data_IF_936708134631
#
_entry.id   IF_936708134631
#
_cell.length_a   1.000
_cell.length_b   1.000
_cell.length_c   1.000
_cell.angle_alpha   90.00
_cell.angle_beta   90.00
_cell.angle_gamma   90.00
#
_symmetry.space_group_name_H-M   'P 1'
#
loop_
_entity.id
_entity.type
_entity.pdbx_description
1 polymer ?
#
# COMPACT_ATOMS: atom_id res chain seq x y z
N UNK A 1 -16.54 9.43 14.85
CA UNK A 1 -16.53 8.04 15.31
C UNK A 1 -15.05 8.55 15.19
N UNK A 2 -13.94 8.30 16.15
CA UNK A 2 -13.08 7.82 16.04
C UNK A 2 -12.23 6.60 15.60
N UNK A 3 -11.77 6.88 14.44
CA UNK A 3 -10.86 5.76 14.14
C UNK A 3 -9.69 5.26 14.70
N UNK A 4 -9.73 3.73 15.14
CA UNK A 4 -8.49 3.62 16.49
C UNK A 4 -7.05 3.81 15.54
N UNK A 5 -6.48 3.29 16.37
CA UNK A 5 -4.91 3.66 16.29
C UNK A 5 -4.44 2.54 14.92
N UNK A 6 -3.87 3.50 13.89
CA UNK A 6 -3.23 2.84 12.92
C UNK A 6 -2.40 1.69 12.87
N UNK A 7 -2.28 0.44 12.70
CA UNK A 7 -1.40 -0.53 13.36
C UNK A 7 0.12 -0.17 11.90
N UNK A 8 1.04 -0.50 12.74
CA UNK A 8 2.07 -0.67 12.21
C UNK A 8 2.28 -1.13 10.67
N UNK A 9 2.65 -0.69 9.69
CA UNK A 9 2.57 -1.87 8.85
C UNK A 9 4.23 -2.19 8.27
N UNK A 10 4.57 -3.73 7.70
CA UNK A 10 6.06 -4.13 7.94
C UNK A 10 6.96 -3.65 7.08
N UNK A 11 8.15 -3.28 7.67
CA UNK A 11 8.83 -2.72 7.04
C UNK A 11 9.84 -3.79 5.99
N UNK A 12 9.83 -3.16 4.56
CA UNK A 12 10.64 -4.45 3.82
C UNK A 12 11.62 -4.53 4.35
N UNK A 13 12.47 -5.72 3.50
CA UNK A 13 13.88 -5.96 3.67
C UNK A 13 14.71 -5.02 2.44
N UNK A 14 15.88 -5.19 2.88
CA UNK A 14 16.50 -3.79 2.86
C UNK A 14 17.07 -3.95 0.77
N UNK A 15 16.86 -5.26 0.29
CA UNK A 15 17.01 -5.94 -1.08
C UNK A 15 15.65 -5.46 -1.79
N UNK A 16 14.65 -4.96 -1.22
CA UNK A 16 13.12 -4.91 -2.04
C UNK A 16 12.82 -3.33 -1.71
N UNK A 17 13.97 -2.42 -1.06
CA UNK A 17 13.95 -1.14 -0.86
C UNK A 17 14.58 -0.31 -2.31
N UNK A 18 14.13 -0.17 -3.49
CA UNK A 18 14.67 0.73 -4.38
C UNK A 18 13.36 0.82 -4.84
N UNK A 19 13.70 1.47 -6.05
CA UNK A 19 13.10 2.49 -6.91
C UNK A 19 12.13 1.49 -8.15
N UNK A 20 11.35 1.31 -7.72
CA UNK A 20 10.97 0.00 -9.21
C UNK A 20 11.09 0.82 -10.38
N UNK A 21 11.64 -0.25 -11.01
CA UNK A 21 12.39 -0.26 -12.94
C UNK A 21 11.07 0.11 -14.19
N UNK A 22 10.07 -0.31 -13.62
CA UNK A 22 8.75 -0.42 -14.48
C UNK A 22 7.90 0.67 -15.00
N UNK A 23 6.47 0.68 -15.27
CA UNK A 23 6.06 1.73 -15.14
C UNK A 23 5.51 1.59 -13.78
N UNK A 24 5.29 2.87 -12.89
CA UNK A 24 4.66 3.51 -11.72
C UNK A 24 3.43 4.05 -11.72
N UNK A 25 2.37 3.31 -11.35
CA UNK A 25 1.31 4.53 -11.26
C UNK A 25 0.65 4.65 -9.65
N UNK A 26 1.37 5.93 -8.71
CA UNK A 26 1.05 5.96 -7.46
C UNK A 26 -0.65 6.72 -7.26
N UNK A 27 -1.54 6.33 -7.13
CA UNK A 27 -3.43 6.91 -6.86
C UNK A 27 -2.96 7.10 -5.22
N UNK A 28 -3.80 8.20 -4.87
CA UNK A 28 -3.95 8.46 -3.38
C UNK A 28 -5.25 8.91 -3.28
N UNK A 29 -5.51 8.33 -2.07
CA UNK A 29 -7.35 8.48 -1.37
C UNK A 29 -7.42 8.27 0.02
N UNK A 30 -8.59 8.77 0.61
CA UNK A 30 -9.28 8.42 1.81
C UNK A 30 -8.88 7.48 2.09
N UNK A 31 -8.98 6.64 3.41
CA UNK A 31 -8.97 5.51 3.88
C UNK A 31 -9.50 4.46 3.23
N UNK A 32 -11.43 5.45 3.34
CA UNK A 32 -12.48 4.34 2.86
C UNK A 32 -12.16 4.37 1.06
N UNK A 33 -11.30 5.16 0.25
CA UNK A 33 -10.86 5.01 -1.00
C UNK A 33 -10.13 4.29 -1.39
N UNK A 34 -9.34 3.74 -0.22
CA UNK A 34 -8.09 3.22 -0.13
C UNK A 34 -8.34 1.76 -0.16
N UNK A 35 -9.08 1.47 1.00
CA UNK A 35 -10.03 0.01 1.36
C UNK A 35 -10.99 -0.46 0.68
N UNK A 36 -11.83 0.51 -0.47
CA UNK A 36 -12.50 -0.27 -0.90
C UNK A 36 -11.69 -0.72 -2.57
N UNK A 37 -10.94 0.68 -2.91
CA UNK A 37 -9.84 -0.32 -4.03
C UNK A 37 -8.98 -1.34 -4.32
N UNK A 38 -8.83 -1.43 -2.74
CA UNK A 38 -8.26 -2.79 -2.46
C UNK A 38 -8.66 -3.77 -2.36
N UNK A 39 -10.11 -3.81 -1.74
CA UNK A 39 -11.00 -4.60 -1.67
C UNK A 39 -11.10 -5.06 -2.91
N UNK A 40 -11.42 -4.34 -3.92
CA UNK A 40 -12.58 -4.34 -5.26
C UNK A 40 -10.95 -4.84 -6.45
N UNK A 41 -9.72 -4.50 -6.09
CA UNK A 41 -8.59 -4.68 -7.06
C UNK A 41 -8.89 -6.19 -7.08
N UNK A 42 -9.18 -6.88 -8.46
CA UNK A 42 -8.83 -8.16 -8.91
C UNK A 42 -9.98 -9.34 -7.79
N UNK A 43 -10.87 -8.82 -7.15
CA UNK A 43 -12.14 -9.79 -6.44
C UNK A 43 -10.92 -10.55 -5.18
N UNK A 44 -9.84 -10.08 -4.69
CA UNK A 44 -9.40 -10.42 -3.56
C UNK A 44 -9.72 -9.80 -2.50
N UNK A 45 -11.13 -10.01 -2.02
CA UNK A 45 -11.76 -9.83 -0.61
C UNK A 45 -10.42 -10.19 0.66
N UNK A 46 -9.61 -9.07 1.26
CA UNK A 46 -9.08 -9.25 2.83
C UNK A 46 -9.75 -8.87 3.49
N UNK A 47 -9.39 -9.47 4.80
CA UNK A 47 -10.46 -9.49 5.79
C UNK A 47 -9.66 -7.95 6.59
N UNK A 48 -8.13 -7.74 5.97
CA UNK A 48 -7.85 -6.93 7.11
C UNK A 48 -8.30 -5.32 6.22
N UNK A 49 -8.11 -4.65 7.40
CA UNK A 49 -8.05 -3.03 6.35
C UNK A 49 -6.87 -2.70 6.17
N UNK A 50 -6.43 -2.78 4.85
CA UNK A 50 -5.66 -2.52 4.29
C UNK A 50 -5.15 -0.58 3.86
N UNK A 51 -4.11 -0.45 5.00
CA UNK A 51 -3.32 0.32 4.66
C UNK A 51 -2.99 0.88 3.65
N UNK A 52 -3.01 0.42 2.04
CA UNK A 52 -2.16 0.60 0.91
C UNK A 52 -2.59 -0.76 0.49
N UNK A 53 -2.77 -0.81 -1.00
CA UNK A 53 -2.20 -1.74 -2.05
C UNK A 53 -1.02 -1.49 -3.19
N UNK A 54 -0.83 -2.70 -3.51
CA UNK A 54 0.16 -2.59 -4.55
C UNK A 54 -0.33 -3.99 -5.54
N UNK A 55 -0.22 -3.59 -6.94
CA UNK A 55 -0.27 -4.87 -8.13
C UNK A 55 0.64 -4.65 -9.27
N UNK A 56 1.70 -5.76 -9.59
CA UNK A 56 2.65 -5.87 -10.94
C UNK A 56 1.35 -6.53 -11.64
N UNK A 57 1.47 -5.67 -12.90
CA UNK A 57 0.90 -5.98 -14.14
C UNK A 57 2.23 -6.55 -15.04
N UNK A 58 2.23 -7.25 -16.45
CA UNK A 58 3.26 -7.53 -17.17
C UNK A 58 4.30 -6.11 -17.23
N UNK A 59 3.64 -4.91 -17.27
CA UNK A 59 4.40 -3.62 -17.47
C UNK A 59 5.05 -2.65 -16.20
N UNK A 60 3.99 -2.55 -15.78
CA UNK A 60 3.59 -1.75 -14.54
C UNK A 60 3.25 -2.02 -13.15
N UNK A 61 3.29 -1.26 -12.10
CA UNK A 61 3.00 -1.24 -11.34
C UNK A 61 1.81 -0.23 -10.47
N UNK A 62 0.72 -0.62 -9.99
CA UNK A 62 -0.43 0.08 -9.34
C UNK A 62 0.34 -0.10 -8.09
N UNK A 63 0.17 1.56 -7.56
CA UNK A 63 0.12 1.56 -5.81
C UNK A 63 -0.84 2.56 -5.91
N UNK A 64 -2.07 1.88 -4.42
CA UNK A 64 -2.95 2.67 -4.16
C UNK A 64 -2.53 2.88 -2.55
N UNK A 65 -2.54 4.32 -2.49
CA UNK A 65 -2.32 5.07 -0.32
C UNK A 65 -2.72 5.69 -0.10
N UNK A 66 -3.19 6.30 0.93
CA UNK A 66 -3.95 7.13 1.46
C UNK A 66 -3.36 8.74 1.68
N UNK A 67 -3.95 9.56 1.56
CA UNK A 67 -3.70 11.07 1.47
C UNK A 67 -3.01 11.15 2.90
N UNK A 68 -2.11 12.28 2.76
CA UNK A 68 -2.20 12.62 4.02
C UNK A 68 -3.10 13.47 4.47
N UNK A 69 -3.54 13.59 5.56
CA UNK A 69 -4.92 13.53 6.50
C UNK A 69 -5.43 13.08 7.95
N UNK A 70 -6.00 13.68 8.47
CA UNK A 70 -6.11 13.04 9.76
C UNK A 70 -5.64 12.42 10.55
N UNK A 71 -5.96 10.95 10.57
CA UNK A 71 -4.50 10.06 11.25
C UNK A 71 -3.44 9.72 10.22
N UNK A 72 -3.43 10.16 9.00
CA UNK A 72 -2.49 9.75 8.02
C UNK A 72 -1.29 10.88 8.16
N UNK A 73 -0.33 10.89 8.92
CA UNK A 73 0.75 11.69 8.53
C UNK A 73 1.73 11.07 7.26
N UNK A 74 2.46 12.59 7.16
CA UNK A 74 3.85 11.72 6.27
C UNK A 74 4.64 11.15 6.77
N UNK A 75 4.57 10.98 7.58
CA UNK A 75 5.68 9.34 7.90
C UNK A 75 4.85 7.78 7.64
N UNK A 76 3.96 8.36 8.23
CA UNK A 76 2.78 7.06 8.05
C UNK A 76 3.07 6.62 6.31
N UNK A 77 2.24 7.36 5.67
CA UNK A 77 1.93 7.25 4.41
C UNK A 77 3.22 7.08 4.04
N UNK A 78 4.75 7.69 3.96
CA UNK A 78 6.16 6.99 3.68
C UNK A 78 6.93 5.65 4.18
N UNK A 79 6.29 5.07 5.22
CA UNK A 79 6.03 3.72 5.17
C UNK A 79 5.47 2.94 4.62
N UNK A 80 3.90 3.03 4.41
CA UNK A 80 2.76 2.45 3.56
C UNK A 80 3.48 2.27 1.93
N UNK A 81 3.90 3.40 1.52
CA UNK A 81 4.42 3.49 -0.12
C UNK A 81 5.76 2.67 -0.03
N UNK A 82 6.97 2.62 1.08
CA UNK A 82 7.71 1.93 1.12
C UNK A 82 7.60 0.16 1.07
N UNK A 83 6.59 -0.07 1.84
CA UNK A 83 5.92 -1.14 1.80
C UNK A 83 5.45 -1.70 0.22
N UNK A 84 4.08 -1.03 -0.56
CA UNK A 84 3.89 -0.93 -1.33
C UNK A 84 5.27 -1.07 -2.67
N UNK A 85 5.76 -0.38 -2.60
CA UNK A 85 7.22 -0.52 -3.84
C UNK A 85 7.58 -1.65 -3.26
N UNK A 86 8.07 -2.15 -2.11
CA UNK A 86 8.86 -3.22 -2.20
C UNK A 86 8.28 -5.01 -2.59
N UNK A 87 6.67 -4.79 -2.58
CA UNK A 87 6.08 -5.54 -3.59
C UNK A 87 6.19 -5.49 -5.12
N UNK A 88 6.08 -4.37 -5.41
CA UNK A 88 6.30 -4.22 -6.71
C UNK A 88 7.50 -4.60 -6.97
N UNK A 89 8.24 -4.43 -6.14
CA UNK A 89 9.72 -5.25 -6.86
C UNK A 89 10.28 -6.43 -6.24
N UNK A 90 8.84 -7.37 -5.96
CA UNK A 90 9.40 -8.85 -5.77
C UNK A 90 8.91 -9.52 -4.58
N UNK A 91 8.46 -8.61 -3.55
CA UNK A 91 8.38 -8.80 -2.14
C UNK A 91 7.15 -9.91 -2.02
N UNK A 92 7.55 -11.20 -1.65
CA UNK A 92 6.29 -11.25 -1.07
C UNK A 92 5.01 -10.87 -0.68
N UNK A 93 3.40 -11.48 -0.66
CA UNK A 93 2.45 -10.98 0.26
C UNK A 93 2.21 -11.85 1.17
N UNK A 94 3.55 -12.38 1.53
CA UNK A 94 2.79 -12.89 2.93
C UNK A 94 3.01 -12.80 4.25
N UNK A 95 2.77 -11.37 4.48
CA UNK A 95 3.22 -10.79 5.44
C UNK A 95 2.06 -9.56 5.42
N UNK A 96 1.79 -8.27 6.98
CA UNK A 96 0.53 -8.03 7.14
C UNK A 96 0.74 -7.14 6.49
N UNK A 97 -0.69 -6.62 6.11
CA UNK A 97 -0.83 -5.06 5.20
C UNK A 97 -1.86 -4.40 6.17
#
# INVERSE_FOLDING_TARGET
MAQGPIHPIDAPPAIYQHGYRGGLTVRQGSLAEVEHFCHTMHGIVSQYRALGCSKVDTQRCFVMIPKIGGPITARIQAQIRAHEMAHCNGWSADHAH
#
